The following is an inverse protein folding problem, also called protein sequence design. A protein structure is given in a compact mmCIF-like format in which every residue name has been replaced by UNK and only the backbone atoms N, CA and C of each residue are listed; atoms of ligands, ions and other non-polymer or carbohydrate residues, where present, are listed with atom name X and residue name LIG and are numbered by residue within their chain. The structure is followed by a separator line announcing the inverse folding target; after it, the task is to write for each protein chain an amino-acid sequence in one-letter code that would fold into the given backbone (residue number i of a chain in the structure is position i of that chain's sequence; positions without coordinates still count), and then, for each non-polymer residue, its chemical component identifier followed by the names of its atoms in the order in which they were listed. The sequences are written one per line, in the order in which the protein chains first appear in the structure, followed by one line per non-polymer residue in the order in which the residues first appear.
data_IF_013910770955
#
_entry.id   IF_013910770955
#
_cell.length_a   1.000
_cell.length_b   1.000
_cell.length_c   1.000
_cell.angle_alpha   90.00
_cell.angle_beta   90.00
_cell.angle_gamma   90.00
#
_symmetry.space_group_name_H-M   'P 1'
#
loop_
_entity.id
_entity.type
_entity.pdbx_description
1 polymer ?
#
# COMPACT_ATOMS: atom_id res chain seq x y z
N UNK A 1 29.79 38.47 2.72
CA UNK A 1 28.10 38.28 2.02
C UNK A 1 28.12 36.58 2.14
N UNK A 2 27.60 35.98 3.72
CA UNK A 2 25.94 35.68 3.08
C UNK A 2 25.14 35.40 4.19
N UNK A 3 23.94 36.05 3.90
CA UNK A 3 23.04 36.39 5.42
C UNK A 3 22.24 35.26 5.67
N UNK A 4 22.50 35.44 7.01
CA UNK A 4 21.88 34.05 7.75
C UNK A 4 20.10 34.40 7.54
N UNK A 5 19.44 33.38 7.04
CA UNK A 5 18.39 33.18 6.98
C UNK A 5 17.64 32.79 8.09
N UNK A 6 16.93 33.90 9.14
CA UNK A 6 15.88 34.05 9.49
C UNK A 6 14.96 32.69 9.32
N UNK A 7 14.33 31.92 10.17
CA UNK A 7 13.13 30.87 10.18
C UNK A 7 12.37 31.89 11.23
N UNK A 8 11.32 31.79 10.33
CA UNK A 8 10.26 32.85 10.94
C UNK A 8 8.42 31.67 11.46
N UNK A 9 8.79 31.27 12.09
CA UNK A 9 7.46 30.57 12.52
C UNK A 9 6.14 31.23 13.68
N UNK A 10 5.10 31.09 12.34
CA UNK A 10 3.96 31.88 13.02
C UNK A 10 3.06 30.84 13.61
N UNK A 11 2.78 30.33 14.92
CA UNK A 11 2.16 29.52 15.48
C UNK A 11 0.59 31.06 16.08
N UNK A 12 -0.10 30.77 15.17
CA UNK A 12 -1.55 31.36 16.00
C UNK A 12 -2.31 29.95 16.67
N UNK A 13 -2.31 29.77 17.63
CA UNK A 13 -2.98 29.27 18.98
C UNK A 13 -4.51 29.98 19.27
N UNK A 14 -5.29 29.60 18.15
CA UNK A 14 -7.06 30.07 19.25
C UNK A 14 -7.57 28.84 19.91
N UNK A 15 -7.79 28.76 21.15
CA UNK A 15 -8.62 28.20 21.53
C UNK A 15 -9.86 28.44 21.41
N UNK A 16 -10.95 28.03 20.92
CA UNK A 16 -12.07 27.85 20.91
C UNK A 16 -12.93 26.66 21.49
N UNK A 17 -13.90 26.58 22.84
CA UNK A 17 -14.04 26.17 23.07
C UNK A 17 -15.93 26.44 22.67
N UNK A 18 -16.95 25.30 22.58
CA UNK A 18 -18.10 25.74 21.92
C UNK A 18 -18.43 24.05 21.72
N UNK A 19 -19.01 23.50 22.86
CA UNK A 19 -20.16 22.48 22.37
C UNK A 19 -21.42 22.88 21.71
N UNK A 20 -21.59 22.43 20.81
CA UNK A 20 -23.03 22.43 20.28
C UNK A 20 -23.55 20.67 19.64
N UNK A 21 -24.23 20.33 20.03
CA UNK A 21 -25.15 19.18 19.84
C UNK A 21 -25.53 19.38 19.09
N UNK A 22 -26.33 18.88 17.51
CA UNK A 22 -27.21 18.79 16.96
C UNK A 22 -27.44 17.30 16.27
N UNK A 23 -28.53 17.12 16.71
CA UNK A 23 -29.30 16.02 16.19
C UNK A 23 -29.40 16.25 14.35
N UNK A 24 -29.29 15.45 13.93
CA UNK A 24 -29.96 14.72 12.31
C UNK A 24 -30.50 14.17 12.45
N UNK A 25 -32.01 14.33 11.79
CA UNK A 25 -32.98 13.03 11.65
C UNK A 25 -32.37 12.68 10.40
N UNK A 26 -31.96 11.12 10.91
CA UNK A 26 -32.80 9.81 9.36
C UNK A 26 -33.83 9.97 8.92
N UNK A 27 -34.56 9.69 8.24
CA UNK A 27 -35.45 9.64 7.52
C UNK A 27 -34.79 8.23 7.09
N UNK A 28 -34.80 6.82 7.42
CA UNK A 28 -35.02 5.88 6.93
C UNK A 28 -36.36 5.15 6.71
N UNK A 29 -37.09 5.57 5.07
CA UNK A 29 -38.28 4.69 5.36
C UNK A 29 -37.85 3.04 4.65
N UNK A 30 -38.10 2.12 5.85
CA UNK A 30 -38.38 0.40 5.22
C UNK A 30 -39.34 0.07 4.76
N UNK A 31 -39.38 -0.03 3.78
CA UNK A 31 -40.74 -1.22 3.36
C UNK A 31 -40.14 -1.80 1.56
N UNK A 32 -39.95 -2.86 1.72
CA UNK A 32 -40.84 -3.78 0.81
C UNK A 32 -39.57 -4.50 -0.13
N UNK A 33 -39.66 -5.40 -0.39
CA UNK A 33 -39.83 -6.86 -1.75
C UNK A 33 -39.81 -6.76 -2.60
N UNK A 34 -39.29 -7.30 -3.04
CA UNK A 34 -39.87 -8.02 -4.99
C UNK A 34 -38.73 -8.19 -5.65
N UNK A 35 -38.05 -9.59 -6.29
CA UNK A 35 -37.41 -9.81 -7.16
C UNK A 35 -37.64 -9.60 -8.51
N UNK A 36 -36.63 -9.80 -9.66
CA UNK A 36 -36.39 -9.14 -10.85
C UNK A 36 -35.51 -9.49 -11.68
N UNK A 37 -35.79 -10.65 -12.64
CA UNK A 37 -34.20 -10.85 -13.55
C UNK A 37 -33.98 -9.68 -14.09
N UNK A 38 -33.32 -9.32 -14.42
CA UNK A 38 -33.20 -8.53 -15.70
C UNK A 38 -31.29 -8.25 -16.46
N UNK A 39 -31.31 -9.11 -17.75
CA UNK A 39 -30.13 -9.19 -17.95
C UNK A 39 -29.22 -7.89 -18.78
N UNK A 40 -28.38 -7.77 -18.80
CA UNK A 40 -27.64 -7.08 -19.74
C UNK A 40 -26.52 -7.89 -20.88
N UNK A 41 -26.70 -7.78 -21.98
CA UNK A 41 -25.66 -8.09 -23.11
C UNK A 41 -24.94 -7.39 -22.99
N UNK A 42 -23.70 -7.71 -23.47
CA UNK A 42 -22.42 -6.99 -23.68
C UNK A 42 -22.18 -8.16 -24.89
N UNK A 43 -22.13 -6.87 -26.33
CA UNK A 43 -21.54 -7.57 -27.61
C UNK A 43 -20.08 -7.58 -27.73
N UNK A 44 -19.43 -8.46 -28.51
CA UNK A 44 -17.97 -8.80 -28.54
C UNK A 44 -17.11 -9.90 -27.59
N UNK A 45 -17.60 -10.90 -27.82
CA UNK A 45 -16.86 -11.84 -27.19
C UNK A 45 -15.41 -12.07 -27.52
N UNK A 46 -15.05 -12.86 -26.67
CA UNK A 46 -13.87 -14.59 -26.97
C UNK A 46 -13.56 -14.80 -25.40
N UNK A 47 -14.09 -15.75 -24.83
CA UNK A 47 -13.84 -17.11 -24.11
C UNK A 47 -13.97 -18.39 -24.68
N UNK A 48 -12.40 -18.62 -24.95
CA UNK A 48 -12.77 -19.89 -26.12
C UNK A 48 -12.54 -21.09 -24.44
N UNK A 49 -13.51 -21.40 -24.20
CA UNK A 49 -13.61 -22.73 -23.18
C UNK A 49 -13.45 -24.33 -24.69
N UNK A 50 -12.96 -24.85 -24.03
CA UNK A 50 -12.92 -26.57 -24.61
C UNK A 50 -13.64 -27.30 -25.24
N UNK A 51 -13.77 -27.33 -26.53
CA UNK A 51 -15.13 -28.20 -27.13
C UNK A 51 -14.08 -29.25 -28.21
N UNK A 52 -14.45 -30.07 -28.02
CA UNK A 52 -14.35 -31.39 -28.88
C UNK A 52 -14.79 -31.66 -30.20
N UNK A 53 -14.21 -31.66 -31.29
CA UNK A 53 -15.06 -32.40 -32.48
C UNK A 53 -14.16 -33.62 -32.52
N UNK A 54 -15.11 -35.31 -32.51
CA UNK A 54 -14.16 -36.00 -32.72
C UNK A 54 -14.81 -36.36 -34.17
N UNK A 55 -13.89 -36.53 -35.18
CA UNK A 55 -14.16 -37.14 -36.64
C UNK A 55 -14.52 -38.23 -36.50
N UNK A 56 -15.45 -38.92 -37.17
CA UNK A 56 -15.68 -40.26 -37.26
C UNK A 56 -15.50 -41.12 -38.64
N UNK A 57 -14.37 -41.10 -39.10
CA UNK A 57 -13.99 -41.82 -40.34
C UNK A 57 -12.09 -41.93 -40.57
N UNK A 58 -11.79 -42.16 -39.55
CA UNK A 58 -10.27 -42.44 -39.49
C UNK A 58 -9.56 -42.40 -40.27
N UNK A 59 -8.35 -42.42 -40.64
CA UNK A 59 -7.08 -43.35 -40.97
C UNK A 59 -5.61 -42.95 -40.28
N UNK A 60 -4.84 -44.16 -39.29
CA UNK A 60 -3.65 -43.80 -39.01
C UNK A 60 -2.28 -43.50 -40.24
N UNK A 61 -1.78 -42.24 -40.26
CA UNK A 61 -1.18 -42.30 -41.05
C UNK A 61 0.25 -41.22 -40.69
N UNK A 62 1.19 -41.43 -40.28
CA UNK A 62 1.99 -39.93 -39.70
C UNK A 62 2.68 -39.77 -41.25
N UNK A 63 2.47 -38.48 -41.45
CA UNK A 63 3.84 -37.77 -42.11
C UNK A 63 4.34 -36.52 -41.77
N UNK A 64 5.35 -36.63 -41.08
CA UNK A 64 6.32 -35.80 -40.58
C UNK A 64 6.75 -35.10 -41.98
N UNK A 65 6.70 -33.69 -42.18
CA UNK A 65 6.64 -32.73 -43.09
C UNK A 65 8.14 -32.14 -43.44
N UNK A 66 9.44 -32.95 -44.31
CA UNK A 66 10.96 -32.96 -44.10
C UNK A 66 11.37 -31.52 -44.34
N UNK A 67 10.82 -30.59 -44.54
CA UNK A 67 10.91 -28.90 -44.69
C UNK A 67 10.36 -27.94 -43.29
N UNK A 68 9.89 -28.72 -42.42
CA UNK A 68 9.59 -27.97 -40.97
C UNK A 68 10.77 -27.57 -40.25
N UNK A 69 11.44 -26.30 -40.75
CA UNK A 69 11.84 -25.42 -40.01
C UNK A 69 11.91 -25.61 -38.04
N UNK A 70 12.28 -25.83 -37.66
CA UNK A 70 12.29 -25.42 -36.16
C UNK A 70 11.82 -24.11 -36.30
N UNK A 71 10.98 -23.62 -35.07
CA UNK A 71 10.63 -21.76 -35.06
C UNK A 71 11.89 -21.49 -34.21
N UNK A 72 12.64 -20.67 -34.87
CA UNK A 72 13.67 -19.59 -34.97
C UNK A 72 13.72 -19.06 -33.53
N UNK A 73 14.45 -19.43 -32.53
CA UNK A 73 14.42 -19.26 -31.21
C UNK A 73 14.72 -17.51 -31.04
N UNK A 74 13.62 -17.07 -30.98
CA UNK A 74 13.51 -15.62 -30.70
C UNK A 74 14.75 -15.13 -29.89
N UNK A 75 15.98 -14.45 -30.05
CA UNK A 75 17.11 -14.14 -29.02
C UNK A 75 16.47 -12.92 -28.24
N UNK A 76 15.47 -12.65 -27.85
CA UNK A 76 14.78 -11.87 -27.11
C UNK A 76 13.76 -12.27 -26.22
N UNK A 77 13.11 -13.24 -26.44
CA UNK A 77 12.15 -14.06 -25.98
C UNK A 77 12.81 -14.12 -24.17
N UNK A 78 12.54 -12.87 -23.46
CA UNK A 78 12.59 -12.81 -22.25
C UNK A 78 11.02 -13.39 -21.58
N UNK A 79 10.93 -13.63 -20.32
CA UNK A 79 9.83 -14.51 -19.77
C UNK A 79 9.22 -13.44 -18.98
N UNK A 80 8.09 -13.08 -19.56
CA UNK A 80 6.80 -12.40 -18.61
C UNK A 80 7.20 -10.83 -17.51
N UNK A 81 7.25 -10.04 -18.49
CA UNK A 81 7.24 -8.69 -17.96
C UNK A 81 6.10 -8.29 -18.86
N UNK A 82 4.74 -7.80 -17.56
CA UNK A 82 3.70 -6.71 -17.59
C UNK A 82 4.32 -5.53 -17.12
N UNK A 83 4.36 -4.52 -18.52
CA UNK A 83 4.65 -3.47 -18.43
C UNK A 83 4.81 -2.60 -17.04
N UNK A 84 5.88 -1.92 -16.48
CA UNK A 84 5.13 -2.06 -14.64
C UNK A 84 6.82 -0.28 -14.94
N UNK A 85 6.36 0.70 -14.54
CA UNK A 85 6.95 1.54 -14.06
C UNK A 85 7.30 1.03 -12.42
N UNK A 86 8.43 0.80 -12.32
CA UNK A 86 8.88 0.17 -11.04
C UNK A 86 10.03 -0.43 -11.37
N UNK A 87 11.58 -1.07 -11.66
CA UNK A 87 11.96 -1.97 -11.73
C UNK A 87 12.09 -2.80 -10.54
N UNK A 88 11.47 -4.03 -10.39
CA UNK A 88 11.79 -5.05 -8.82
C UNK A 88 12.98 -5.11 -8.80
N UNK A 89 13.56 -5.06 -7.45
CA UNK A 89 15.22 -5.19 -7.05
C UNK A 89 15.30 -6.13 -6.01
N UNK A 90 16.68 -6.44 -5.60
CA UNK A 90 16.90 -7.19 -4.42
C UNK A 90 17.25 -6.59 -3.07
N UNK A 91 16.93 -7.02 -1.81
CA UNK A 91 16.93 -6.37 -0.60
C UNK A 91 18.19 -6.00 -0.63
N UNK A 92 18.95 -6.67 -1.38
CA UNK A 92 20.63 -6.59 -0.79
C UNK A 92 21.44 -5.12 -1.48
N UNK A 93 20.19 -5.03 -2.73
CA UNK A 93 20.33 -3.71 -3.64
C UNK A 93 20.20 -2.21 -3.60
N UNK A 94 19.72 -2.41 -2.19
CA UNK A 94 19.02 -0.93 -1.22
C UNK A 94 19.74 -0.08 -0.75
N UNK A 95 19.94 0.79 0.31
CA UNK A 95 20.75 1.35 0.83
C UNK A 95 20.93 0.37 2.25
N UNK A 96 21.89 0.21 3.08
CA UNK A 96 22.10 -0.25 4.40
C UNK A 96 20.73 0.06 5.47
N UNK A 97 20.66 1.71 5.47
CA UNK A 97 19.80 1.99 6.35
C UNK A 97 18.31 1.13 6.64
N UNK A 98 17.95 1.33 5.20
CA UNK A 98 16.93 0.68 4.83
C UNK A 98 16.95 -1.12 5.36
N UNK A 99 17.82 -1.85 4.82
CA UNK A 99 17.99 -3.37 4.92
C UNK A 99 18.08 -3.27 6.67
N UNK A 100 18.66 -2.29 7.33
CA UNK A 100 18.54 -2.50 8.77
C UNK A 100 17.25 -2.53 9.49
N UNK A 101 16.31 -1.29 9.15
CA UNK A 101 15.33 -0.56 9.42
C UNK A 101 14.44 -1.75 9.28
N UNK A 102 13.92 -2.91 8.45
CA UNK A 102 13.42 -4.09 8.09
C UNK A 102 13.89 -5.10 8.54
N UNK A 103 14.98 -5.56 8.80
CA UNK A 103 15.65 -6.51 10.00
C UNK A 103 15.84 -5.93 11.24
N UNK A 104 15.43 -5.18 12.05
CA UNK A 104 15.23 -4.43 13.20
C UNK A 104 13.55 -4.47 13.78
N UNK A 105 12.68 -4.20 12.82
CA UNK A 105 10.95 -3.81 12.90
C UNK A 105 10.37 -5.26 12.75
N UNK A 106 10.91 -6.19 11.47
CA UNK A 106 10.08 -6.88 11.13
C UNK A 106 11.04 -7.80 11.10
N UNK A 107 11.71 -8.63 11.80
CA UNK A 107 12.89 -9.86 11.88
C UNK A 107 12.98 -11.10 11.23
N UNK A 108 11.26 -11.21 11.40
CA UNK A 108 10.60 -12.85 11.05
C UNK A 108 9.85 -12.68 9.97
N UNK A 109 10.07 -11.61 9.07
CA UNK A 109 8.76 -11.54 8.47
C UNK A 109 9.73 -11.43 6.84
N UNK A 110 9.46 -12.15 5.61
CA UNK A 110 10.00 -12.13 4.90
C UNK A 110 9.55 -10.85 3.71
N UNK A 111 10.23 -10.22 3.01
CA UNK A 111 10.58 -9.55 1.41
C UNK A 111 10.11 -10.14 0.60
N UNK A 112 8.88 -9.61 -0.09
CA UNK A 112 8.09 -10.31 -1.02
C UNK A 112 8.60 -9.76 -2.47
N UNK A 113 8.38 -8.43 -2.05
CA UNK A 113 8.70 -7.49 -3.45
C UNK A 113 9.45 -6.19 -3.35
N UNK A 114 10.25 -5.57 -3.79
CA UNK A 114 10.78 -4.33 -3.83
C UNK A 114 10.71 -3.53 -5.27
N UNK A 115 10.14 -2.25 -4.79
CA UNK A 115 9.94 -1.72 -6.47
C UNK A 115 10.89 -0.68 -5.83
N UNK A 116 11.83 0.16 -7.17
CA UNK A 116 12.36 1.07 -6.63
C UNK A 116 12.44 2.18 -8.00
N UNK A 117 12.48 3.05 -7.67
CA UNK A 117 12.63 3.88 -8.63
C UNK A 117 13.53 5.28 -8.16
N UNK A 118 13.12 6.54 -9.38
CA UNK A 118 13.80 7.79 -8.46
C UNK A 118 14.06 8.66 -7.10
N UNK A 119 12.10 8.28 -7.21
CA UNK A 119 11.82 9.30 -5.63
C UNK A 119 11.81 8.51 -4.62
N UNK A 120 11.38 7.03 -4.90
CA UNK A 120 10.96 6.25 -3.22
C UNK A 120 11.89 4.74 -3.76
N UNK A 121 11.64 4.27 -2.81
CA UNK A 121 11.69 2.73 -2.66
C UNK A 121 10.92 1.77 -1.94
N UNK A 122 9.75 0.96 -2.23
CA UNK A 122 8.95 0.49 -1.16
C UNK A 122 8.94 -0.86 -1.41
N UNK A 123 8.67 -1.55 -0.25
CA UNK A 123 9.18 -2.54 0.24
C UNK A 123 7.78 -3.50 0.56
N UNK A 124 7.94 -4.18 0.33
CA UNK A 124 6.45 -5.24 0.44
C UNK A 124 7.26 -6.03 1.11
N UNK A 125 6.05 -6.52 2.09
CA UNK A 125 6.71 -8.10 3.50
C UNK A 125 5.28 -8.76 2.95
N UNK A 126 5.53 -10.29 3.10
CA UNK A 126 4.87 -11.36 3.43
C UNK A 126 3.77 -11.21 4.02
N UNK A 127 3.56 -10.35 5.23
CA UNK A 127 2.24 -9.96 6.21
C UNK A 127 1.76 -9.11 5.99
N UNK A 128 1.82 -8.46 4.58
CA UNK A 128 1.13 -7.51 4.08
C UNK A 128 1.45 -5.75 4.07
N UNK A 129 2.85 -5.94 4.94
CA UNK A 129 2.93 -4.72 5.43
C UNK A 129 3.59 -3.78 4.19
N UNK A 130 3.69 -2.54 3.70
CA UNK A 130 4.38 -1.59 2.99
C UNK A 130 5.23 -1.24 3.82
N UNK A 131 6.44 -0.72 3.08
CA UNK A 131 7.30 0.12 3.80
C UNK A 131 8.18 1.18 2.77
N UNK A 132 7.63 2.12 2.78
CA UNK A 132 8.17 3.62 1.58
C UNK A 132 9.14 4.11 2.37
N UNK A 133 10.77 3.86 1.52
CA UNK A 133 11.61 5.06 1.59
C UNK A 133 11.46 5.79 1.02
N UNK A 134 12.79 6.97 1.18
CA UNK A 134 13.37 7.95 0.35
C UNK A 134 14.52 6.98 0.00
N UNK A 135 15.19 7.38 -1.18
CA UNK A 135 15.92 6.91 -2.02
C UNK A 135 17.24 6.33 -1.23
N UNK A 136 17.81 7.59 0.14
CA UNK A 136 19.08 7.43 0.63
C UNK A 136 18.47 6.21 1.97
N UNK A 137 17.29 5.47 1.63
CA UNK A 137 17.06 4.15 2.63
C UNK A 137 16.38 5.13 4.02
N UNK A 138 15.98 6.51 4.13
CA UNK A 138 15.41 6.88 5.60
C UNK A 138 13.91 6.12 5.18
N UNK A 139 13.20 5.88 6.28
CA UNK A 139 11.70 5.42 6.22
C UNK A 139 11.01 6.58 6.47
N UNK A 140 10.11 6.77 5.17
CA UNK A 140 9.11 7.63 5.07
C UNK A 140 7.43 7.20 5.54
N UNK A 141 7.13 6.07 5.43
CA UNK A 141 6.16 5.78 5.59
C UNK A 141 5.92 4.44 5.95
N UNK A 142 4.87 3.71 6.91
CA UNK A 142 4.84 2.24 6.60
C UNK A 142 3.01 1.77 7.00
N UNK A 143 2.64 1.02 6.18
CA UNK A 143 1.40 0.68 7.09
C UNK A 143 1.85 -0.99 6.32
N UNK A 144 1.35 -1.03 7.87
CA UNK A 144 0.46 -2.20 8.79
C UNK A 144 -0.71 -2.73 8.56
N UNK A 145 -1.46 -3.95 7.54
CA UNK A 145 -2.70 -4.61 7.73
C UNK A 145 -2.72 -5.56 9.31
N UNK A 146 -1.35 -5.91 10.00
CA UNK A 146 -1.92 -6.43 11.39
C UNK A 146 -0.85 -5.76 12.52
N UNK A 147 -0.49 -5.95 13.18
CA UNK A 147 0.45 -5.15 14.15
C UNK A 147 1.34 -4.54 13.79
N UNK A 148 1.62 -2.76 14.28
CA UNK A 148 2.54 -2.17 14.28
C UNK A 148 3.73 -2.39 15.05
N UNK A 149 5.30 -2.87 14.55
CA UNK A 149 5.94 -2.76 15.82
C UNK A 149 6.21 -1.70 16.82
N UNK A 150 6.23 -1.73 17.79
CA UNK A 150 5.99 -0.67 18.85
C UNK A 150 7.18 0.04 18.80
N UNK A 151 8.55 -0.53 18.46
CA UNK A 151 9.49 0.21 18.08
C UNK A 151 9.78 1.42 16.78
N UNK A 152 8.87 1.36 16.27
CA UNK A 152 8.89 2.03 15.23
C UNK A 152 9.18 3.35 15.60
N UNK A 153 8.52 3.84 16.74
CA UNK A 153 8.35 5.20 17.31
C UNK A 153 8.93 5.44 18.06
N UNK A 154 9.44 6.84 18.27
CA UNK A 154 10.03 7.32 20.04
C UNK A 154 9.08 6.65 20.98
N UNK A 155 9.25 6.84 22.19
CA UNK A 155 8.59 6.02 23.18
C UNK A 155 7.11 7.19 23.97
N UNK A 156 7.86 8.16 23.75
CA UNK A 156 7.13 9.57 23.92
C UNK A 156 6.11 9.70 23.01
N UNK A 157 6.27 9.39 21.87
CA UNK A 157 5.00 9.70 20.62
C UNK A 157 3.96 7.98 20.75
N UNK A 158 4.41 6.66 21.07
CA UNK A 158 3.88 5.87 21.29
C UNK A 158 2.67 6.12 22.39
N UNK A 159 3.33 6.45 23.29
CA UNK A 159 2.97 6.87 25.07
C UNK A 159 1.37 8.07 24.63
N UNK A 160 1.64 8.69 23.41
CA UNK A 160 0.36 9.49 23.48
C UNK A 160 -0.37 9.04 22.77
N UNK A 161 -0.02 8.36 21.10
CA UNK A 161 -0.61 7.36 21.21
C UNK A 161 -2.00 6.52 21.87
N UNK A 162 -0.95 5.82 22.63
CA UNK A 162 -1.66 5.15 23.35
C UNK A 162 -3.09 5.43 24.80
N UNK A 163 -2.06 6.72 24.70
CA UNK A 163 -3.31 7.31 26.41
C UNK A 163 -4.45 8.08 26.00
N UNK A 164 -4.17 8.45 24.10
CA UNK A 164 -5.60 9.07 23.33
C UNK A 164 -6.53 8.01 22.63
N UNK A 165 -5.99 6.75 22.11
CA UNK A 165 -7.14 5.90 21.98
C UNK A 165 -6.18 4.45 21.94
N UNK A 166 -6.57 4.20 23.51
CA UNK A 166 -6.04 2.88 24.18
C UNK A 166 -6.61 1.73 23.32
N UNK A 167 -7.47 1.74 23.04
CA UNK A 167 -7.89 0.43 22.28
C UNK A 167 -7.56 0.14 20.76
N UNK A 168 -7.33 1.31 20.30
CA UNK A 168 -6.96 1.44 18.54
C UNK A 168 -5.82 0.64 18.08
N UNK A 169 -5.92 0.24 17.10
CA UNK A 169 -4.45 -0.33 16.74
C UNK A 169 -4.04 1.10 15.40
N UNK A 170 -2.36 0.71 15.20
CA UNK A 170 -1.82 1.89 14.38
C UNK A 170 -1.93 0.87 12.94
N UNK A 171 -2.35 1.52 11.79
CA UNK A 171 -1.95 0.76 10.28
C UNK A 171 -1.34 1.76 10.22
N UNK A 172 -1.00 2.90 9.50
CA UNK A 172 -0.25 3.55 9.24
C UNK A 172 0.70 4.86 10.03
N UNK A 173 1.88 4.96 9.80
CA UNK A 173 2.63 5.57 10.01
C UNK A 173 3.32 6.90 9.17
N UNK A 174 3.08 7.53 8.98
CA UNK A 174 3.99 8.76 8.13
C UNK A 174 4.92 9.81 8.56
N UNK A 175 6.12 9.98 8.41
CA UNK A 175 7.01 11.55 8.50
C UNK A 175 6.61 12.33 7.57
N UNK A 176 5.80 13.32 8.36
CA UNK A 176 5.89 14.59 7.75
C UNK A 176 6.85 15.59 8.42
N UNK A 177 8.13 15.45 7.65
CA UNK A 177 9.23 17.09 8.18
C UNK A 177 9.52 16.56 10.32
N UNK A 178 8.92 17.31 11.11
CA UNK A 178 8.80 16.90 12.75
C UNK A 178 7.90 16.38 13.29
N UNK A 179 6.52 15.76 12.49
CA UNK A 179 5.49 15.56 12.82
C UNK A 179 5.44 13.95 11.91
N UNK A 180 4.86 12.85 12.98
CA UNK A 180 4.07 11.86 12.80
C UNK A 180 3.05 12.05 12.49
N UNK A 181 2.51 11.55 11.32
CA UNK A 181 0.90 11.09 11.11
C UNK A 181 0.50 9.90 11.67
N UNK A 182 -0.40 9.68 12.17
CA UNK A 182 -0.39 8.92 12.70
C UNK A 182 -2.16 8.05 12.48
N UNK A 183 -2.26 7.13 11.32
CA UNK A 183 -3.69 6.69 11.30
C UNK A 183 -3.99 5.21 12.05
N UNK A 184 -5.24 5.52 12.63
CA UNK A 184 -5.54 3.95 13.52
C UNK A 184 -6.22 3.62 12.90
N UNK A 185 -7.00 2.16 13.50
CA UNK A 185 -7.63 1.23 12.70
C UNK A 185 -9.15 1.88 13.01
N UNK A 186 -9.69 2.61 13.54
CA UNK A 186 -10.64 3.65 13.49
C UNK A 186 -11.44 4.76 13.19
N UNK A 187 -10.86 4.94 11.82
CA UNK A 187 -10.36 6.30 10.75
C UNK A 187 -9.90 7.04 11.83
N UNK A 188 -9.48 7.41 12.62
CA UNK A 188 -8.82 8.31 13.32
C UNK A 188 -7.04 9.10 12.82
N UNK A 189 -7.04 9.67 12.41
CA UNK A 189 -5.55 10.29 12.56
C UNK A 189 -4.78 11.36 13.14
N UNK A 190 -3.63 11.12 13.58
CA UNK A 190 -3.21 12.06 14.93
C UNK A 190 -2.00 12.47 14.35
N UNK A 191 -1.83 13.82 14.55
CA UNK A 191 -0.73 14.86 14.76
C UNK A 191 0.23 14.59 15.59
N UNK A 192 1.16 14.01 15.80
CA UNK A 192 1.91 14.02 16.72
C UNK A 192 3.66 14.70 16.46
N UNK A 193 4.27 15.37 17.15
CA UNK A 193 5.47 15.69 16.98
C UNK A 193 6.50 15.43 17.76
N UNK A 194 8.32 15.50 17.25
CA UNK A 194 9.00 14.35 17.86
C UNK A 194 8.76 14.78 19.36
N UNK A 195 8.17 15.48 20.28
CA UNK A 195 8.45 15.61 21.68
C UNK A 195 6.99 14.92 22.25
N UNK A 196 6.19 14.14 21.17
CA UNK A 196 4.84 13.49 21.61
C UNK A 196 4.09 14.06 22.13
N UNK A 197 3.88 15.66 21.66
CA UNK A 197 2.82 16.46 21.74
C UNK A 197 1.75 16.38 20.57
N UNK A 198 0.49 15.71 21.15
CA UNK A 198 -0.29 15.69 20.17
C UNK A 198 -0.50 17.61 19.58
N UNK A 199 -0.59 17.23 18.52
CA UNK A 199 -0.60 18.95 17.84
C UNK A 199 -2.23 18.62 17.34
N UNK A 200 -2.43 18.05 16.76
CA UNK A 200 -4.60 17.55 16.01
C UNK A 200 -4.59 16.21 15.78
N UNK A 201 -6.24 16.24 15.67
CA UNK A 201 -6.42 14.95 15.19
C UNK A 201 -7.37 15.15 14.02
N UNK A 202 -7.85 13.95 13.54
CA UNK A 202 -9.24 13.95 12.40
C UNK A 202 -9.21 12.94 12.08
N UNK A 203 -10.57 12.78 11.18
CA UNK A 203 -11.42 11.81 10.97
C UNK A 203 -11.01 11.18 9.35
N UNK A 204 -10.09 10.56 9.26
CA UNK A 204 -10.05 9.87 7.37
C UNK A 204 -11.20 9.84 7.31
N UNK A 205 -11.75 10.67 6.15
CA UNK A 205 -13.24 10.54 5.68
C UNK A 205 -12.92 9.95 3.52
#
# INVERSE_FOLDING_TARGET
MTIKKALFILFVSAMLTGSLFAQYDGYYDNNNQGGGQGGYQDPYGQQGGQGGYQDPYGQQGGYQDPYSQPPAQDPYAQQGGQQQYGYGVQLSSIPQNAQNFIKQHFPNIKVTFIERDWEDIEVYLENGTQIDFFPNGDWKEVKCYGNMPATILPANVMNTIKRTYPNAAIVKIEKQFTIFEIKLNNMMELYVDNNGQLLGQKWDD
#
